data_IF_952174930188
#
_entry.id   IF_952174930188
#
_cell.length_a   1.000
_cell.length_b   1.000
_cell.length_c   1.000
_cell.angle_alpha   90.00
_cell.angle_beta   90.00
_cell.angle_gamma   90.00
#
_symmetry.space_group_name_H-M   'P 1'
#
loop_
_entity.id
_entity.type
_entity.pdbx_description
1 polymer ?
#
# COMPACT_ATOMS: atom_id res chain seq x y z
N UNK A 1 5.66 13.93 -17.91
CA UNK A 1 5.80 12.90 -17.47
C UNK A 1 4.85 11.77 -16.36
N UNK A 2 4.18 10.77 -16.05
CA UNK A 2 4.36 10.13 -15.59
C UNK A 2 4.87 9.50 -14.32
N UNK A 3 4.64 10.07 -12.90
CA UNK A 3 5.84 9.32 -11.98
C UNK A 3 5.24 8.44 -10.85
N UNK A 4 5.65 6.73 -11.05
CA UNK A 4 5.10 5.97 -10.26
C UNK A 4 5.85 5.58 -9.55
N UNK A 5 4.98 5.30 -8.31
CA UNK A 5 5.91 4.56 -7.03
C UNK A 5 5.36 3.64 -6.44
N UNK A 6 6.01 2.80 -6.52
CA UNK A 6 5.42 1.31 -5.97
C UNK A 6 5.54 0.65 -4.29
N UNK A 7 4.83 0.64 -3.76
CA UNK A 7 5.58 0.45 -2.23
C UNK A 7 5.80 -1.08 -1.97
N UNK A 8 6.32 -1.45 -2.55
CA UNK A 8 6.75 -2.78 -2.38
C UNK A 8 7.32 -3.79 -1.35
N UNK A 9 7.29 -5.06 -1.28
CA UNK A 9 7.06 -6.10 -0.66
C UNK A 9 7.81 -7.36 -1.30
N UNK A 10 9.46 -7.00 -1.02
CA UNK A 10 10.12 -8.83 -2.23
C UNK A 10 9.50 -9.89 -1.81
N UNK A 11 9.32 -10.10 -0.82
CA UNK A 11 8.46 -11.34 -0.17
C UNK A 11 7.11 -11.44 -0.56
N UNK A 12 6.37 -10.88 -1.04
CA UNK A 12 4.86 -10.87 -1.78
C UNK A 12 5.00 -10.65 -2.86
N UNK A 13 4.42 -12.27 -3.86
CA UNK A 13 4.22 -12.68 -4.78
C UNK A 13 3.13 -11.88 -5.97
N UNK A 14 2.23 -11.27 -5.01
CA UNK A 14 1.12 -10.24 -5.65
C UNK A 14 2.21 -8.66 -6.09
N UNK A 15 3.01 -8.42 -4.71
CA UNK A 15 3.81 -7.35 -4.85
C UNK A 15 5.11 -7.46 -6.00
N UNK A 16 5.46 -8.59 -6.62
CA UNK A 16 6.45 -9.14 -7.58
C UNK A 16 5.91 -9.08 -8.70
N UNK A 17 4.78 -9.29 -8.89
CA UNK A 17 3.66 -9.74 -10.27
C UNK A 17 3.32 -8.01 -10.41
N UNK A 18 2.78 -7.21 -9.33
CA UNK A 18 2.48 -5.59 -10.18
C UNK A 18 3.73 -4.94 -10.23
N UNK A 19 5.36 -5.44 -10.07
CA UNK A 19 6.63 -4.40 -10.38
C UNK A 19 6.37 -5.19 -11.91
N UNK A 20 6.61 -6.58 -11.81
CA UNK A 20 6.73 -7.10 -12.81
C UNK A 20 5.88 -6.26 -14.34
N UNK A 21 5.04 -6.45 -14.26
CA UNK A 21 3.67 -5.47 -15.06
C UNK A 21 4.21 -3.89 -15.30
N UNK A 22 4.57 -3.78 -14.27
CA UNK A 22 5.41 -2.00 -14.59
C UNK A 22 6.39 -2.25 -15.29
N UNK A 23 7.09 -2.71 -15.08
CA UNK A 23 8.03 -3.41 -15.96
C UNK A 23 8.44 -3.91 -17.26
N UNK A 24 7.20 -4.20 -17.91
CA UNK A 24 7.15 -4.61 -19.07
C UNK A 24 6.57 -3.94 -19.87
N UNK A 25 5.71 -2.59 -19.37
CA UNK A 25 5.61 -1.24 -20.04
C UNK A 25 6.69 -0.33 -20.06
N UNK A 26 7.85 -1.00 -19.68
CA UNK A 26 9.54 -0.37 -19.62
C UNK A 26 9.17 1.29 -19.09
N UNK A 27 8.44 1.02 -18.19
CA UNK A 27 8.38 2.33 -16.95
C UNK A 27 9.24 2.03 -15.85
N UNK A 28 10.71 2.78 -15.43
CA UNK A 28 11.04 2.73 -14.27
C UNK A 28 10.58 3.43 -12.77
N UNK A 29 9.42 2.50 -12.15
CA UNK A 29 9.35 3.03 -11.06
C UNK A 29 10.03 3.37 -9.71
N UNK A 30 9.52 4.52 -8.74
CA UNK A 30 10.24 4.96 -7.76
C UNK A 30 9.97 3.61 -7.01
N UNK A 31 11.03 3.17 -6.38
CA UNK A 31 10.42 1.30 -5.56
C UNK A 31 10.49 1.53 -4.36
N UNK A 32 9.70 1.39 -2.95
CA UNK A 32 9.93 2.42 -1.81
C UNK A 32 9.30 0.84 -1.27
N UNK A 33 10.53 0.34 -0.53
CA UNK A 33 10.49 -0.87 0.84
C UNK A 33 10.20 -0.42 2.04
N UNK A 34 8.94 -0.18 2.24
CA UNK A 34 8.42 0.51 3.21
C UNK A 34 8.37 -0.36 4.80
N UNK A 35 8.75 -1.50 4.21
CA UNK A 35 9.24 -2.49 5.84
C UNK A 35 10.58 -2.01 5.97
N UNK A 36 11.50 -1.33 5.44
CA UNK A 36 12.15 -1.22 5.64
C UNK A 36 13.09 0.61 5.75
N UNK A 37 11.59 1.21 5.02
CA UNK A 37 12.43 3.05 4.87
C UNK A 37 10.98 3.21 5.83
N UNK A 38 11.44 4.27 6.64
CA UNK A 38 10.47 5.01 7.25
C UNK A 38 8.84 5.22 5.92
N UNK A 39 7.96 4.96 6.69
CA UNK A 39 6.68 5.72 5.87
C UNK A 39 6.13 6.03 6.71
N UNK A 40 5.45 7.99 6.29
CA UNK A 40 5.30 8.84 7.17
C UNK A 40 3.32 8.86 7.07
N UNK A 41 2.93 9.36 8.74
CA UNK A 41 1.17 9.61 8.41
C UNK A 41 0.76 10.15 7.42
N UNK A 42 1.38 10.96 6.79
CA UNK A 42 1.19 12.11 5.88
C UNK A 42 0.87 11.24 4.13
N UNK A 43 2.22 10.21 4.42
CA UNK A 43 2.02 9.79 3.13
C UNK A 43 0.79 8.44 3.21
N UNK A 44 0.25 7.67 4.49
CA UNK A 44 -0.69 6.54 4.42
C UNK A 44 -1.63 7.70 4.45
N UNK A 45 -2.04 8.99 4.80
CA UNK A 45 -3.08 9.78 5.14
C UNK A 45 -3.26 9.89 3.08
N UNK A 46 -2.73 10.37 2.37
CA UNK A 46 -2.46 10.94 1.27
C UNK A 46 -3.19 9.09 0.11
N UNK A 47 -2.22 8.49 0.70
CA UNK A 47 -2.50 7.34 -0.04
C UNK A 47 -4.09 6.64 0.18
N UNK A 48 -4.39 6.44 1.00
CA UNK A 48 -6.09 6.00 1.52
C UNK A 48 -6.91 7.17 1.08
N UNK A 49 -6.65 8.59 0.48
CA UNK A 49 -7.57 9.53 -0.05
C UNK A 49 -7.40 8.78 -1.46
N UNK A 50 -6.33 8.71 -2.01
CA UNK A 50 -6.12 8.58 -3.37
C UNK A 50 -6.70 7.29 -3.53
N UNK A 51 -6.59 6.06 -2.97
CA UNK A 51 -7.44 4.67 -3.17
C UNK A 51 -9.00 4.93 -3.48
N UNK A 52 -9.41 6.27 -2.52
CA UNK A 52 -10.77 6.45 -1.81
C UNK A 52 -11.38 5.44 -0.87
N UNK A 53 -10.68 4.77 -0.35
CA UNK A 53 -11.08 3.71 1.01
C UNK A 53 -10.89 4.44 2.28
N UNK A 54 -11.41 3.61 3.56
CA UNK A 54 -11.29 3.75 4.70
C UNK A 54 -9.96 3.36 4.85
N UNK A 55 -9.42 3.94 6.28
CA UNK A 55 -8.68 3.90 6.67
C UNK A 55 -7.91 2.22 6.87
N UNK A 56 -9.11 1.51 7.51
CA UNK A 56 -9.32 0.45 8.42
C UNK A 56 -9.25 -0.45 6.87
N UNK A 57 -9.75 -0.37 5.71
CA UNK A 57 -9.33 -1.37 4.66
C UNK A 57 -7.92 -1.33 3.75
N UNK A 58 -7.27 -0.69 4.42
CA UNK A 58 -6.31 -0.86 4.29
C UNK A 58 -4.84 -1.48 5.25
N UNK A 59 -5.55 -2.27 6.14
CA UNK A 59 -5.13 -2.88 6.99
C UNK A 59 -5.06 -4.26 6.91
N UNK A 60 -4.05 -5.39 7.03
CA UNK A 60 -4.40 -6.66 6.70
C UNK A 60 -4.49 -7.58 8.20
N UNK A 61 -6.25 -7.56 8.48
CA UNK A 61 -6.54 -7.69 9.66
C UNK A 61 -6.18 -9.33 10.35
N UNK A 62 -5.89 -10.01 9.08
CA UNK A 62 -5.42 -11.48 9.74
C UNK A 62 -3.80 -11.09 10.06
N UNK A 63 -3.08 -10.47 10.32
CA UNK A 63 -1.54 -10.45 10.74
C UNK A 63 -1.64 -11.04 11.97
N UNK A 64 -1.04 -11.63 12.96
CA UNK A 64 -0.94 -11.50 14.39
C UNK A 64 -0.58 -9.84 15.13
N UNK A 65 0.06 -9.09 14.89
CA UNK A 65 0.19 -7.46 14.64
C UNK A 65 -1.26 -7.23 14.97
N UNK A 66 -2.30 -7.06 14.52
CA UNK A 66 -4.20 -6.89 14.45
C UNK A 66 -5.04 -7.71 15.89
N UNK A 67 -4.05 -8.63 16.03
CA UNK A 67 -5.27 -9.70 16.96
C UNK A 67 -5.58 -9.54 17.56
N UNK A 68 -5.03 -8.11 18.87
CA UNK A 68 -5.15 -7.78 19.89
C UNK A 68 -6.30 -6.76 19.37
N UNK A 69 -6.95 -5.84 18.39
CA UNK A 69 -7.37 -5.05 18.13
C UNK A 69 -9.10 -5.46 16.92
N UNK A 70 -8.96 -6.44 16.40
CA UNK A 70 -9.85 -7.14 15.80
C UNK A 70 -11.55 -6.82 16.02
N UNK A 71 -11.87 -6.79 17.70
CA UNK A 71 -13.13 -6.37 17.73
C UNK A 71 -13.02 -5.17 18.57
N UNK A 72 -12.13 -4.40 17.78
CA UNK A 72 -12.60 -3.05 18.48
C UNK A 72 -12.75 -2.17 17.51
N UNK A 73 -13.48 -1.37 18.32
CA UNK A 73 -14.37 0.43 16.84
C UNK A 73 -13.51 1.19 17.23
N UNK A 74 -12.29 1.13 16.03
CA UNK A 74 -11.05 1.74 15.83
C UNK A 74 -11.47 3.21 15.12
N UNK A 75 -11.00 4.21 15.69
CA UNK A 75 -11.34 5.23 15.14
C UNK A 75 -10.21 5.32 14.00
N UNK A 76 -10.45 6.28 12.87
CA UNK A 76 -9.56 6.41 11.97
C UNK A 76 -7.77 6.65 12.24
N UNK A 77 -7.70 7.54 13.36
CA UNK A 77 -6.56 8.22 13.75
C UNK A 77 -5.71 7.09 14.30
N UNK A 78 -6.40 5.95 15.20
CA UNK A 78 -5.43 5.03 15.83
C UNK A 78 -5.48 3.92 14.73
N UNK A 79 -6.19 3.67 13.77
CA UNK A 79 -5.57 3.17 12.73
C UNK A 79 -4.52 3.85 11.84
N UNK A 80 -4.61 4.86 11.82
CA UNK A 80 -3.02 5.39 10.92
C UNK A 80 -2.13 5.21 12.20
N UNK A 81 -2.10 5.26 13.20
CA UNK A 81 -1.68 5.07 13.93
C UNK A 81 -0.76 3.73 14.21
N UNK A 82 -1.41 2.27 13.92
CA UNK A 82 -1.40 1.40 14.08
C UNK A 82 -0.42 1.14 12.62
N UNK A 83 -0.95 1.46 12.02
CA UNK A 83 -0.37 0.94 10.06
C UNK A 83 1.08 2.16 10.50
N UNK A 84 1.27 3.18 11.56
CA UNK A 84 2.88 3.55 11.54
C UNK A 84 3.79 2.39 12.11
N UNK A 85 3.24 1.98 13.11
CA UNK A 85 3.50 1.44 14.17
C UNK A 85 4.26 0.09 13.39
N UNK A 86 2.98 -0.58 13.34
CA UNK A 86 3.29 -2.00 12.02
C UNK A 86 3.01 -2.21 10.95
N UNK A 87 4.25 -1.81 9.96
CA UNK A 87 4.23 -1.38 8.49
C UNK A 87 3.38 -2.66 8.05
N UNK A 88 4.07 -4.04 8.68
CA UNK A 88 3.60 -4.90 8.36
C UNK A 88 1.97 -5.02 8.49
N UNK A 89 1.48 -4.50 8.94
CA UNK A 89 -0.15 -4.25 8.75
C UNK A 89 -0.77 -3.75 7.18
N UNK A 90 0.06 -2.88 6.78
CA UNK A 90 -0.02 -2.19 5.32
C UNK A 90 -0.40 -3.14 4.03
N UNK A 91 -1.40 -2.85 3.35
CA UNK A 91 -1.84 -3.61 2.44
C UNK A 91 -1.08 -3.43 1.12
N UNK A 92 -0.44 -4.18 0.46
CA UNK A 92 0.62 -4.40 -0.93
C UNK A 92 -0.23 -5.18 -1.82
N UNK A 93 0.49 -4.69 -2.93
CA UNK A 93 1.13 -3.45 -3.07
C UNK A 93 0.50 -2.78 -3.52
N UNK A 94 0.82 -0.97 -3.19
CA UNK A 94 0.13 -0.23 -3.25
C UNK A 94 1.19 0.68 -4.66
N UNK A 95 0.43 1.22 -5.76
CA UNK A 95 0.85 1.73 -6.47
C UNK A 95 0.16 2.94 -6.62
N UNK A 96 1.47 4.33 -6.88
CA UNK A 96 1.03 5.51 -7.03
C UNK A 96 1.39 6.27 -8.62
N UNK A 97 0.10 6.71 -9.32
CA UNK A 97 0.73 7.41 -10.53
C UNK A 97 -0.04 8.77 -10.16
N UNK A 98 1.07 9.94 -10.27
CA UNK A 98 0.71 11.18 -10.09
C UNK A 98 -0.48 11.13 -8.88
N UNK A 99 -2.01 11.50 -9.24
CA UNK A 99 -3.02 11.43 -8.02
C UNK A 99 -3.91 10.58 -8.24
N UNK A 100 -3.46 9.41 -8.36
CA UNK A 100 -4.43 8.37 -8.58
C UNK A 100 -3.45 7.06 -7.75
N UNK A 101 -3.98 5.88 -6.95
CA UNK A 101 -3.78 4.80 -6.66
C UNK A 101 -4.28 4.64 -6.37
N UNK A 102 -3.53 2.57 -6.43
CA UNK A 102 -4.29 1.01 -6.78
C UNK A 102 -3.79 0.23 -5.73
N UNK A 103 -4.42 -0.55 -5.66
CA UNK A 103 -4.14 -1.96 -4.52
C UNK A 103 -4.21 -3.02 -5.65
N UNK A 104 -2.46 -3.59 -5.51
CA UNK A 104 -2.42 -4.25 -6.85
C UNK A 104 -2.80 -5.86 -6.06
N UNK A 105 -4.10 -5.56 -6.27
CA UNK A 105 -5.03 -7.02 -5.75
C UNK A 105 -6.12 -7.25 -6.23
N UNK A 106 -5.87 -8.06 -7.69
CA UNK A 106 -5.17 -8.49 -8.16
C UNK A 106 -3.99 -7.49 -9.02
N UNK A 107 -3.01 -8.39 -9.14
CA UNK A 107 -1.71 -7.55 -9.61
C UNK A 107 -1.92 -6.88 -10.91
N UNK A 108 -2.80 -7.23 -11.74
CA UNK A 108 -3.44 -6.34 -12.95
C UNK A 108 -3.93 -5.65 -13.05
N UNK A 109 -4.56 -4.86 -11.77
CA UNK A 109 -5.25 -3.71 -11.92
C UNK A 109 -4.31 -2.40 -11.89
N UNK A 110 -2.73 -3.06 -11.63
CA UNK A 110 -1.57 -1.64 -12.22
C UNK A 110 -2.14 -1.14 -13.37
N UNK A 111 -2.67 -2.34 -14.64
CA UNK A 111 -2.77 -1.87 -15.74
C UNK A 111 -3.38 -0.06 -16.13
N UNK A 112 -4.76 -0.41 -15.01
CA UNK A 112 -5.48 0.71 -14.95
C UNK A 112 -5.19 1.99 -15.06
N UNK A 113 -4.01 2.45 -14.53
CA UNK A 113 -3.52 3.62 -13.34
C UNK A 113 -1.57 4.12 -14.74
N UNK A 114 -1.79 2.78 -15.27
CA UNK A 114 0.21 3.19 -16.05
C UNK A 114 -0.44 3.06 -17.50
#
# INVERSE_FOLDING_TARGET
MTSIVIYHNPECSKSRKTLEYINDKNINPKIKLYLEEDITEKEIKNIVKMLGIKPIELVRQHEEEFENYKNKDLSDEEVFNLLIKYPKLIERPIVVSDNKAILGRPPEKVLDII
#
